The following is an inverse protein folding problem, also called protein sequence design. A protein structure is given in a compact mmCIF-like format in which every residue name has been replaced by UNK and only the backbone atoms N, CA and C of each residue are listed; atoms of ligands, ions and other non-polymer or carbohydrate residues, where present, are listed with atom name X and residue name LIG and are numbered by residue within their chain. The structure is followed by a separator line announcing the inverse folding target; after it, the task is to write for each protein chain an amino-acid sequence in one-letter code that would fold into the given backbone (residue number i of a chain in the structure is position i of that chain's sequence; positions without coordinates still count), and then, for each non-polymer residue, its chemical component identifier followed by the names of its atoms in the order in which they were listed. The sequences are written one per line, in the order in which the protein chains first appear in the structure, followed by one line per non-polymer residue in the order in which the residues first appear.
data_IF_171197389393
#
_entry.id   IF_171197389393
#
_cell.length_a   1.000
_cell.length_b   1.000
_cell.length_c   1.000
_cell.angle_alpha   90.00
_cell.angle_beta   90.00
_cell.angle_gamma   90.00
#
_symmetry.space_group_name_H-M   'P 1'
#
loop_
_entity.id
_entity.type
_entity.pdbx_description
1 polymer ?
#
# COMPACT_ATOMS: atom_id res chain seq x y z
N UNK A 1 21.59 -2.57 10.97
CA UNK A 1 20.66 -3.31 10.66
C UNK A 1 21.26 -4.55 9.59
N UNK A 2 20.19 -5.81 10.04
CA UNK A 2 20.84 -7.23 9.41
C UNK A 2 19.40 -7.34 8.62
N UNK A 3 19.77 -7.97 7.39
CA UNK A 3 18.74 -8.46 6.32
C UNK A 3 18.35 -9.92 6.80
N UNK A 4 17.00 -10.66 6.93
CA UNK A 4 17.32 -11.87 7.14
C UNK A 4 16.28 -12.71 6.32
N UNK A 5 16.76 -13.77 6.09
CA UNK A 5 15.90 -14.62 5.22
C UNK A 5 14.83 -15.54 5.97
N UNK A 6 13.88 -15.23 5.47
CA UNK A 6 11.99 -15.61 5.92
C UNK A 6 12.24 -17.09 5.08
N UNK A 7 11.23 -17.92 5.71
CA UNK A 7 10.35 -18.91 5.11
C UNK A 7 8.99 -18.64 4.89
N UNK A 8 8.44 -18.95 3.08
CA UNK A 8 7.19 -18.60 2.93
C UNK A 8 6.17 -18.82 3.69
N UNK A 9 5.93 -19.88 4.65
CA UNK A 9 4.95 -19.42 6.24
C UNK A 9 5.22 -18.45 7.02
N UNK A 10 6.13 -17.31 6.93
CA UNK A 10 6.35 -16.39 7.74
C UNK A 10 5.07 -15.17 6.56
N UNK A 11 4.45 -15.71 5.90
CA UNK A 11 3.48 -14.62 5.27
C UNK A 11 2.03 -14.47 6.17
N UNK A 12 1.72 -16.00 6.68
CA UNK A 12 0.87 -15.62 7.48
C UNK A 12 1.11 -15.27 8.73
N UNK A 13 2.35 -15.05 9.40
CA UNK A 13 2.51 -14.22 10.32
C UNK A 13 2.28 -13.19 10.12
N UNK A 14 3.10 -12.39 9.06
CA UNK A 14 3.09 -11.26 8.81
C UNK A 14 1.68 -10.59 8.69
N UNK A 15 0.65 -11.75 8.29
CA UNK A 15 -1.11 -11.38 8.53
C UNK A 15 -1.64 -11.53 9.78
N UNK A 16 -1.05 -12.03 10.58
CA UNK A 16 -1.43 -12.63 11.67
C UNK A 16 -1.32 -11.04 12.74
N UNK A 17 0.23 -10.69 12.69
CA UNK A 17 0.76 -9.42 13.50
C UNK A 17 0.13 -8.51 12.78
N UNK A 18 -0.43 -8.48 11.33
CA UNK A 18 -1.37 -6.77 11.11
C UNK A 18 -2.76 -6.93 11.52
N UNK A 19 -3.48 -8.05 11.73
CA UNK A 19 -5.05 -8.08 12.36
C UNK A 19 -4.50 -8.42 13.80
N UNK A 20 -3.19 -8.62 14.51
CA UNK A 20 -2.74 -8.32 15.88
C UNK A 20 -2.75 -6.84 16.08
N UNK A 21 -2.02 -6.00 15.30
CA UNK A 21 -1.67 -4.37 15.43
C UNK A 21 -3.06 -3.48 14.81
N UNK A 22 -3.84 -4.13 13.72
CA UNK A 22 -5.16 -3.26 13.57
C UNK A 22 -5.90 -3.11 15.13
N UNK A 23 -6.09 -4.70 15.78
CA UNK A 23 -6.97 -4.67 17.14
C UNK A 23 -6.37 -3.62 17.85
N UNK A 24 -5.42 -3.44 18.26
CA UNK A 24 -4.49 -2.30 19.20
C UNK A 24 -5.44 -0.58 19.11
N UNK A 25 -5.68 -0.69 18.06
CA UNK A 25 -6.31 0.76 18.07
C UNK A 25 -7.29 1.01 16.27
N UNK A 26 -8.59 0.02 16.11
CA UNK A 26 -9.14 -0.12 14.93
C UNK A 26 -9.25 1.34 14.10
N UNK A 27 -9.84 2.20 15.11
CA UNK A 27 -10.49 3.39 14.79
C UNK A 27 -9.79 4.50 14.29
N UNK A 28 -8.10 4.41 15.18
CA UNK A 28 -7.23 5.07 14.88
C UNK A 28 -6.57 5.20 13.30
N UNK A 29 -6.42 3.16 13.05
CA UNK A 29 -6.07 2.74 11.61
C UNK A 29 -7.19 3.29 10.64
N UNK A 30 -8.03 2.59 10.70
CA UNK A 30 -9.13 3.49 9.75
C UNK A 30 -9.60 4.76 9.51
N UNK A 31 -9.24 5.63 10.51
CA UNK A 31 -9.24 7.23 10.35
C UNK A 31 -8.11 7.47 9.66
N UNK A 32 -6.80 6.93 9.74
CA UNK A 32 -5.58 7.15 8.83
C UNK A 32 -6.12 6.55 7.58
N UNK A 33 -6.53 5.56 7.33
CA UNK A 33 -6.68 5.24 5.96
C UNK A 33 -8.01 6.15 4.81
N UNK A 34 -8.83 6.52 5.90
CA UNK A 34 -10.01 7.06 5.76
C UNK A 34 -9.46 8.34 5.25
N UNK A 35 -8.34 8.87 5.76
CA UNK A 35 -7.75 10.42 5.75
C UNK A 35 -6.89 10.33 4.52
N UNK A 36 -6.23 9.02 4.50
CA UNK A 36 -5.39 8.94 3.29
C UNK A 36 -6.20 8.92 1.81
N UNK A 37 -7.23 8.15 1.95
CA UNK A 37 -8.40 8.37 0.53
C UNK A 37 -8.92 9.28 -0.34
N UNK A 38 -9.22 9.75 1.27
CA UNK A 38 -10.10 11.06 1.23
C UNK A 38 -9.59 12.38 0.53
N UNK A 39 -7.58 12.41 0.90
CA UNK A 39 -7.03 13.59 0.17
C UNK A 39 -6.56 12.93 -0.96
N UNK A 40 -6.62 11.65 -1.06
CA UNK A 40 -5.93 11.13 -2.60
C UNK A 40 -6.93 11.32 -3.45
N UNK A 41 -8.67 11.14 -3.21
CA UNK A 41 -9.91 12.42 -3.96
C UNK A 41 -9.62 13.06 -4.26
N UNK A 42 -9.53 14.05 -3.24
CA UNK A 42 -9.50 15.62 -2.65
C UNK A 42 -8.42 15.99 -4.15
N UNK A 43 -7.44 15.23 -4.34
CA UNK A 43 -6.28 15.84 -5.55
C UNK A 43 -6.81 15.80 -6.65
N UNK A 44 -7.29 14.85 -6.95
CA UNK A 44 -8.18 14.59 -8.18
C UNK A 44 -8.93 16.02 -8.98
N UNK A 45 -9.45 17.24 -8.19
CA UNK A 45 -10.22 18.07 -8.34
C UNK A 45 -9.09 19.10 -8.46
N UNK A 46 -7.85 18.71 -8.68
CA UNK A 46 -6.54 19.47 -9.00
C UNK A 46 -5.71 18.90 -9.50
N UNK A 47 -6.15 18.63 -11.44
CA UNK A 47 -5.85 18.37 -12.12
C UNK A 47 -4.04 18.45 -12.29
N UNK A 48 -3.01 16.90 -13.04
CA UNK A 48 -1.77 17.15 -12.84
C UNK A 48 -1.04 17.43 -11.76
N UNK A 49 -1.50 18.92 -10.69
CA UNK A 49 -0.89 18.70 -9.74
C UNK A 49 -1.17 17.90 -8.25
N UNK A 50 -2.46 18.20 -8.15
CA UNK A 50 -2.91 16.89 -7.27
C UNK A 50 -2.08 15.93 -7.28
N UNK A 51 -2.52 14.75 -8.43
CA UNK A 51 -1.68 13.67 -8.92
C UNK A 51 -0.38 13.87 -8.32
N UNK A 52 0.66 14.58 -9.16
CA UNK A 52 1.79 14.88 -8.61
C UNK A 52 2.15 14.98 -7.25
N UNK A 53 1.49 15.62 -6.67
CA UNK A 53 1.79 16.32 -5.10
C UNK A 53 1.75 14.67 -4.15
N UNK A 54 0.24 13.86 -4.42
CA UNK A 54 0.24 12.79 -3.96
C UNK A 54 1.11 11.49 -4.25
N UNK A 55 1.50 11.01 -5.55
CA UNK A 55 3.06 10.54 -5.60
C UNK A 55 4.28 11.17 -5.13
N UNK A 56 4.48 12.70 -4.96
CA UNK A 56 5.72 12.94 -4.43
C UNK A 56 5.69 12.55 -2.80
N UNK A 57 4.59 12.69 -2.10
CA UNK A 57 4.76 12.67 -0.33
C UNK A 57 3.93 10.74 -0.07
N UNK A 58 3.75 10.51 -1.33
CA UNK A 58 3.59 8.76 -0.97
C UNK A 58 4.18 8.26 -0.13
N UNK A 59 5.77 8.25 -0.36
CA UNK A 59 6.89 7.21 0.50
C UNK A 59 6.79 8.30 1.88
N UNK A 60 6.18 9.47 2.12
CA UNK A 60 6.25 9.96 3.46
C UNK A 60 5.35 9.79 4.21
N UNK A 61 3.87 9.56 3.25
CA UNK A 61 2.62 9.00 4.22
C UNK A 61 3.02 7.50 4.29
N UNK A 62 3.69 6.54 3.87
CA UNK A 62 4.20 5.33 3.90
C UNK A 62 4.91 5.14 5.76
N UNK A 63 5.94 6.01 5.65
CA UNK A 63 6.35 6.69 6.87
C UNK A 63 5.90 6.55 7.84
N UNK A 64 4.01 7.62 8.04
CA UNK A 64 3.52 8.01 9.41
C UNK A 64 2.78 7.11 9.36
N UNK A 65 2.49 6.20 8.58
CA UNK A 65 1.56 5.33 8.64
C UNK A 65 2.90 3.84 9.43
N UNK A 66 3.23 3.58 9.33
CA UNK A 66 4.48 2.86 10.32
C UNK A 66 4.58 3.15 11.58
N UNK A 67 5.39 4.62 11.72
CA UNK A 67 5.03 5.19 12.85
C UNK A 67 3.90 5.43 13.67
N UNK A 68 2.45 5.51 13.00
CA UNK A 68 1.77 5.06 13.64
C UNK A 68 1.56 3.53 14.03
N UNK A 69 2.46 2.77 13.58
CA UNK A 69 1.82 1.59 13.81
C UNK A 69 3.02 0.93 15.01
N UNK A 70 4.23 1.90 15.51
CA UNK A 70 5.16 1.75 16.61
C UNK A 70 4.55 2.22 17.66
N UNK A 71 3.16 3.91 17.60
CA UNK A 71 2.41 3.96 18.24
C UNK A 71 1.25 3.03 19.16
N UNK A 72 0.91 2.47 17.63
CA UNK A 72 -0.17 1.73 18.73
C UNK A 72 0.91 0.33 19.51
N UNK A 73 1.51 -0.45 19.42
CA UNK A 73 2.20 -1.30 20.05
C UNK A 73 2.58 -0.63 21.55
N UNK A 74 3.11 0.95 21.16
CA UNK A 74 3.39 1.50 22.59
C UNK A 74 1.88 2.25 23.34
N UNK A 75 0.72 1.40 22.89
CA UNK A 75 -0.41 2.13 23.17
C UNK A 75 -0.68 3.80 23.21
N UNK A 76 -0.37 3.91 22.39
CA UNK A 76 -0.31 5.91 22.57
C UNK A 76 -1.26 6.09 21.33
N UNK A 77 -1.67 7.24 21.64
CA UNK A 77 -2.62 7.21 20.61
C UNK A 77 -2.63 7.47 18.82
N UNK A 78 -3.14 7.07 18.81
CA UNK A 78 -2.83 7.23 17.00
C UNK A 78 -3.84 8.70 16.44
N UNK A 79 -3.16 9.36 15.85
CA UNK A 79 -3.38 10.80 15.10
C UNK A 79 -2.98 11.26 14.08
N UNK A 80 -4.38 11.80 13.17
CA UNK A 80 -3.56 12.05 11.85
C UNK A 80 -2.23 12.86 11.47
N UNK A 81 -1.83 13.66 12.28
CA UNK A 81 -0.66 13.80 12.49
C UNK A 81 0.58 13.03 12.59
N UNK A 82 0.38 11.45 12.59
CA UNK A 82 1.38 10.35 12.06
C UNK A 82 1.91 10.73 10.89
N UNK A 83 1.08 11.15 9.78
CA UNK A 83 1.24 11.49 8.52
C UNK A 83 2.29 12.36 8.31
N UNK A 84 2.66 13.38 9.61
CA UNK A 84 3.37 14.57 9.11
C UNK A 84 4.69 13.73 10.07
N UNK A 85 5.22 12.58 10.52
CA UNK A 85 6.18 12.00 10.85
C UNK A 85 7.46 12.06 10.28
N UNK A 86 7.37 12.08 8.80
CA UNK A 86 8.43 11.79 7.71
C UNK A 86 9.20 13.28 7.71
N UNK A 87 7.98 14.82 7.74
CA UNK A 87 8.57 15.88 7.31
C UNK A 87 8.83 16.26 9.01
N UNK A 88 8.58 15.56 9.92
CA UNK A 88 9.04 15.89 11.25
C UNK A 88 10.49 15.23 11.73
N UNK A 89 10.87 14.35 10.84
CA UNK A 89 12.16 13.73 11.45
C UNK A 89 13.28 15.13 11.92
N UNK A 90 14.10 14.27 12.59
CA UNK A 90 14.87 15.58 13.23
C UNK A 90 16.38 16.01 12.00
N UNK A 91 16.83 14.73 11.32
CA UNK A 91 17.91 14.94 10.59
C UNK A 91 17.02 15.89 9.35
N UNK A 92 18.02 16.73 9.07
CA UNK A 92 17.40 17.18 8.19
C UNK A 92 17.72 16.86 6.54
N UNK A 93 18.77 16.13 6.90
CA UNK A 93 19.37 15.29 5.21
C UNK A 93 18.07 13.51 4.90
N UNK A 94 17.74 13.45 6.12
CA UNK A 94 16.31 12.32 5.88
C UNK A 94 15.64 12.93 5.32
N UNK A 95 15.02 14.08 5.90
CA UNK A 95 13.95 14.89 5.33
C UNK A 95 14.14 15.31 3.45
N UNK A 96 15.33 15.28 3.65
CA UNK A 96 15.63 15.49 1.94
C UNK A 96 15.63 14.56 0.94
N UNK A 97 15.87 13.70 1.52
CA UNK A 97 16.19 11.99 1.26
C UNK A 97 14.61 11.35 0.95
N UNK A 98 13.53 11.15 1.84
CA UNK A 98 12.51 11.15 1.51
C UNK A 98 11.65 11.94 0.46
N UNK A 99 12.01 13.37 0.05
CA UNK A 99 11.91 14.21 -0.92
C UNK A 99 12.10 12.95 -2.05
N UNK A 100 13.62 13.37 -2.20
CA UNK A 100 14.25 12.49 -3.18
C UNK A 100 13.57 11.45 -3.52
N UNK A 101 13.09 10.41 -2.60
CA UNK A 101 12.31 9.08 -2.87
C UNK A 101 11.09 9.42 -3.30
N UNK A 102 10.41 10.56 -3.33
CA UNK A 102 9.03 10.76 -3.52
C UNK A 102 9.42 11.12 -5.33
N UNK A 103 10.00 12.01 -5.48
CA UNK A 103 10.46 12.46 -6.40
C UNK A 103 10.88 11.04 -7.99
N UNK A 104 11.67 9.85 -7.72
CA UNK A 104 12.20 8.58 -7.83
C UNK A 104 10.87 8.21 -7.74
N UNK A 105 9.94 7.76 -7.04
CA UNK A 105 8.97 7.07 -6.85
C UNK A 105 7.49 8.04 -7.99
N UNK A 106 7.78 9.02 -7.93
CA UNK A 106 6.63 9.61 -9.23
C UNK A 106 7.55 9.49 -10.65
N UNK A 107 8.80 9.71 -10.74
CA UNK A 107 9.13 9.39 -12.14
C UNK A 107 9.24 7.71 -12.49
N UNK A 108 8.81 6.75 -11.92
CA UNK A 108 8.53 5.06 -12.21
C UNK A 108 7.40 5.12 -12.53
N UNK A 109 6.26 6.17 -11.28
CA UNK A 109 4.85 5.71 -11.67
C UNK A 109 4.49 6.44 -13.32
N UNK A 110 4.86 7.37 -13.66
CA UNK A 110 5.24 8.32 -14.94
C UNK A 110 5.70 7.44 -16.09
N UNK A 111 6.87 7.18 -15.78
CA UNK A 111 7.56 5.65 -16.71
C UNK A 111 6.43 4.57 -17.14
N UNK A 112 5.95 3.55 -15.62
CA UNK A 112 4.77 2.74 -15.85
C UNK A 112 3.36 3.49 -16.72
N UNK A 113 3.27 4.71 -16.56
CA UNK A 113 1.78 5.16 -16.85
C UNK A 113 1.92 5.43 -18.28
N UNK A 114 3.30 5.60 -19.09
CA UNK A 114 3.88 5.70 -20.79
C UNK A 114 3.90 4.55 -20.75
N UNK A 115 4.44 3.68 -20.65
CA UNK A 115 4.42 2.29 -21.10
C UNK A 115 3.18 1.76 -20.64
N UNK A 116 2.40 1.65 -20.11
CA UNK A 116 0.93 1.59 -20.19
C UNK A 116 0.17 1.58 -21.30
N UNK A 117 0.67 2.86 -21.48
CA UNK A 117 -0.29 3.64 -22.65
C UNK A 117 -0.37 3.48 -23.90
N UNK A 118 1.02 2.50 -24.25
CA UNK A 118 1.77 1.89 -25.47
C UNK A 118 0.39 0.82 -25.69
N UNK A 119 0.08 0.23 -24.87
CA UNK A 119 -0.35 -1.15 -24.90
C UNK A 119 -2.06 -1.35 -24.50
N UNK A 120 -2.39 -0.39 -23.66
CA UNK A 120 -3.78 -0.06 -23.67
C UNK A 120 -4.53 1.15 -23.73
N UNK A 121 -5.44 1.08 -24.92
CA UNK A 121 -6.17 2.02 -24.95
C UNK A 121 -7.16 2.85 -23.97
N UNK A 122 -6.59 4.31 -23.46
CA UNK A 122 -7.56 4.44 -22.32
C UNK A 122 -8.98 5.43 -22.75
N UNK A 123 -8.98 5.82 -24.08
CA UNK A 123 -10.13 6.08 -24.78
C UNK A 123 -11.30 5.14 -24.59
N UNK A 124 -11.00 3.88 -24.63
CA UNK A 124 -11.78 3.21 -24.46
C UNK A 124 -12.30 2.94 -22.48
N UNK A 125 -11.51 3.19 -22.19
CA UNK A 125 -11.83 3.21 -20.76
C UNK A 125 -12.38 4.47 -19.94
N UNK A 126 -12.50 5.60 -21.22
CA UNK A 126 -13.54 6.45 -20.40
C UNK A 126 -14.71 6.32 -20.02
N UNK A 127 -15.69 5.96 -20.66
CA UNK A 127 -17.11 5.41 -20.55
C UNK A 127 -17.31 4.69 -19.16
N UNK A 128 -16.30 4.36 -18.75
CA UNK A 128 -16.46 3.41 -16.99
C UNK A 128 -16.00 4.54 -16.02
N UNK A 129 -15.70 5.79 -16.37
CA UNK A 129 -15.60 7.02 -15.78
C UNK A 129 -16.87 8.16 -15.33
N UNK A 130 -17.30 8.08 -16.66
CA UNK A 130 -18.20 9.33 -16.91
C UNK A 130 -19.71 8.84 -17.79
N UNK A 131 -20.43 7.54 -17.76
CA UNK A 131 -21.26 7.25 -17.71
C UNK A 131 -22.01 5.95 -16.62
N UNK A 132 -23.47 6.37 -16.46
CA UNK A 132 -23.91 5.32 -15.47
C UNK A 132 -24.30 3.66 -16.27
N UNK A 133 -23.96 3.69 -18.26
CA UNK A 133 -24.27 2.61 -18.89
C UNK A 133 -23.46 1.23 -18.28
N UNK A 134 -24.47 0.41 -18.66
CA UNK A 134 -23.35 -0.88 -18.65
C UNK A 134 -22.30 -1.22 -19.19
N UNK A 135 -20.85 -1.54 -18.95
CA UNK A 135 -19.40 -1.29 -19.37
C UNK A 135 -19.43 -1.78 -20.87
N UNK A 136 -18.58 -1.77 -21.76
CA UNK A 136 -19.24 -2.43 -23.23
C UNK A 136 -17.95 -3.41 -23.02
N UNK A 137 -18.14 -4.21 -24.10
CA UNK A 137 -17.06 -5.43 -23.46
C UNK A 137 -15.32 -5.29 -24.20
N UNK A 138 -15.71 -4.03 -24.71
CA UNK A 138 -14.21 -3.79 -25.33
C UNK A 138 -13.64 -2.58 -24.20
N UNK A 139 -14.39 -2.01 -23.11
CA UNK A 139 -13.89 -1.40 -21.81
C UNK A 139 -13.17 -2.12 -21.19
N UNK A 140 -14.37 -3.16 -20.82
CA UNK A 140 -13.76 -4.47 -20.15
C UNK A 140 -12.53 -5.30 -20.47
N UNK A 141 -11.98 -4.95 -21.66
CA UNK A 141 -10.81 -6.04 -22.53
C UNK A 141 -9.76 -5.33 -21.70
N UNK A 142 -9.91 -3.61 -22.23
CA UNK A 142 -8.81 -2.95 -21.87
C UNK A 142 -8.75 -2.71 -20.39
N UNK A 143 -9.60 -2.52 -19.17
CA UNK A 143 -9.85 -2.50 -17.93
C UNK A 143 -8.99 -4.20 -17.33
N UNK A 144 -9.36 -5.02 -17.54
CA UNK A 144 -8.29 -6.01 -17.69
C UNK A 144 -7.11 -6.04 -18.30
N UNK A 145 -6.93 -5.81 -19.49
CA UNK A 145 -5.11 -5.36 -19.64
C UNK A 145 -4.65 -4.46 -18.86
N UNK A 146 -5.23 -3.43 -18.27
CA UNK A 146 -4.57 -2.15 -17.70
C UNK A 146 -4.08 -3.34 -16.30
N UNK A 147 -4.75 -3.75 -15.74
CA UNK A 147 -5.45 -4.31 -14.47
C UNK A 147 -3.93 -5.67 -13.96
N UNK A 148 -4.27 -6.07 -15.45
CA UNK A 148 -2.63 -7.18 -15.43
C UNK A 148 -1.46 -6.71 -15.53
N UNK A 149 -0.85 -6.04 -17.01
CA UNK A 149 -0.06 -5.49 -17.33
C UNK A 149 0.60 -4.32 -16.54
N UNK A 150 -0.29 -3.50 -16.14
CA UNK A 150 0.20 -2.02 -15.21
C UNK A 150 0.16 -3.09 -13.70
N UNK A 151 -0.28 -3.84 -13.23
CA UNK A 151 0.01 -4.36 -12.04
C UNK A 151 1.35 -5.69 -12.39
N UNK A 152 1.82 -6.09 -13.37
CA UNK A 152 3.08 -6.83 -13.80
C UNK A 152 3.85 -5.46 -13.66
N UNK A 153 3.94 -4.44 -14.47
CA UNK A 153 4.73 -3.50 -14.83
C UNK A 153 4.99 -2.66 -13.32
N UNK A 154 3.98 -2.87 -12.20
CA UNK A 154 4.52 -2.08 -11.05
C UNK A 154 5.02 -3.04 -10.19
N UNK A 155 5.29 -4.65 -9.96
CA UNK A 155 5.92 -5.34 -9.34
C UNK A 155 7.17 -4.48 -8.49
N UNK A 156 8.32 -4.42 -9.64
CA UNK A 156 9.59 -3.50 -9.79
C UNK A 156 9.63 -2.39 -8.40
N UNK A 157 8.51 -1.44 -9.43
CA UNK A 157 8.34 -0.28 -8.60
C UNK A 157 7.94 -1.10 -7.07
N UNK A 158 7.26 -1.56 -6.90
CA UNK A 158 6.78 -2.04 -5.39
C UNK A 158 8.07 -2.37 -4.81
N UNK A 159 8.75 -3.56 -5.19
CA UNK A 159 10.10 -3.89 -4.50
C UNK A 159 11.08 -2.81 -4.35
N UNK A 160 11.87 -2.38 -5.48
CA UNK A 160 12.41 -0.93 -5.12
C UNK A 160 11.83 -0.13 -3.78
N UNK A 161 10.30 0.32 -3.67
CA UNK A 161 9.67 1.35 -2.79
C UNK A 161 9.04 0.86 -1.49
N UNK A 162 9.03 -0.61 -1.30
CA UNK A 162 8.63 -1.50 -0.34
C UNK A 162 9.11 -1.10 1.20
N UNK A 163 10.66 -0.85 1.38
CA UNK A 163 11.68 -0.63 2.26
C UNK A 163 11.95 0.77 2.46
N UNK A 164 12.01 1.03 1.50
CA UNK A 164 13.52 2.05 0.95
C UNK A 164 12.93 3.74 1.97
N UNK A 165 11.29 3.73 1.83
CA UNK A 165 10.92 4.95 2.87
C UNK A 165 11.05 4.74 4.50
N UNK A 166 11.37 3.79 4.98
CA UNK A 166 11.99 3.30 6.31
C UNK A 166 13.59 2.92 6.49
N UNK A 167 13.93 2.49 5.41
CA UNK A 167 15.16 2.47 5.49
C UNK A 167 16.35 4.14 5.64
N UNK A 168 15.67 5.28 4.51
CA UNK A 168 15.71 6.32 4.89
C UNK A 168 15.33 7.07 6.05
N UNK A 169 14.27 6.76 6.36
CA UNK A 169 13.62 7.86 7.58
C UNK A 169 14.25 7.34 8.59
N UNK A 170 14.58 5.79 9.05
CA UNK A 170 14.85 5.48 10.73
C UNK A 170 15.89 4.94 10.36
N UNK A 171 17.01 4.65 9.66
CA UNK A 171 18.49 3.94 9.25
C UNK A 171 19.15 4.78 8.75
N UNK A 172 18.53 6.28 7.99
CA UNK A 172 19.02 6.93 7.60
C UNK A 172 20.28 6.98 6.42
N UNK A 173 19.42 6.03 5.85
CA UNK A 173 20.28 5.41 4.63
C UNK A 173 20.60 6.36 3.29
N UNK A 174 21.10 6.77 2.40
CA UNK A 174 21.11 7.33 1.41
C UNK A 174 20.29 6.74 0.34
N UNK A 175 19.99 7.41 -0.27
CA UNK A 175 18.29 6.89 -1.59
C UNK A 175 18.62 5.93 -2.33
N UNK A 176 19.86 5.76 -2.89
CA UNK A 176 19.79 4.71 -3.54
C UNK A 176 20.36 3.19 -3.09
N UNK A 177 20.86 3.51 -2.00
CA UNK A 177 21.58 2.51 -1.09
C UNK A 177 19.54 1.85 -0.42
N UNK A 178 19.65 2.90 -0.17
CA UNK A 178 17.62 2.32 1.10
C UNK A 178 17.12 1.57 -0.54
N UNK A 179 16.85 1.73 -1.58
CA UNK A 179 16.16 1.65 -2.91
C UNK A 179 16.88 0.23 -3.13
N UNK A 180 18.01 0.01 -3.65
CA UNK A 180 18.64 -1.27 -3.25
C UNK A 180 18.59 -2.35 -2.36
N UNK A 181 18.57 -2.07 -1.13
CA UNK A 181 18.35 -2.56 -0.02
C UNK A 181 16.77 -3.30 0.08
N UNK A 182 16.27 -2.50 -0.67
CA UNK A 182 14.29 -2.77 -0.40
C UNK A 182 14.38 -3.63 -1.63
N UNK A 183 14.90 -3.24 -3.10
CA UNK A 183 14.99 -4.40 -3.39
C UNK A 183 15.75 -5.80 -3.14
N UNK A 184 16.95 -6.03 -2.98
CA UNK A 184 17.48 -7.37 -1.98
C UNK A 184 16.42 -7.82 -1.36
N UNK A 185 15.79 -6.95 -0.05
CA UNK A 185 15.18 -7.69 1.04
C UNK A 185 13.91 -8.48 0.34
N UNK A 186 13.06 -7.65 -0.80
CA UNK A 186 12.00 -8.41 -1.50
C UNK A 186 12.65 -9.58 -2.52
N UNK A 187 13.60 -9.53 -2.45
CA UNK A 187 13.89 -10.22 -3.86
C UNK A 187 14.06 -11.93 -3.20
N UNK A 188 15.36 -11.45 -2.02
CA UNK A 188 15.69 -12.56 -1.40
C UNK A 188 14.28 -13.50 -0.10
N UNK A 189 13.28 -12.96 -0.40
CA UNK A 189 12.35 -13.38 0.37
C UNK A 189 11.24 -13.10 -0.60
N UNK A 190 11.44 -13.72 -1.85
CA UNK A 190 10.14 -13.29 -3.02
C UNK A 190 9.47 -14.44 -2.72
N UNK A 191 9.45 -15.65 -2.54
CA UNK A 191 8.34 -16.69 -1.82
C UNK A 191 7.51 -16.19 -0.67
N UNK A 192 8.16 -15.89 0.28
CA UNK A 192 7.15 -15.35 1.60
C UNK A 192 6.29 -14.13 0.68
N UNK A 193 6.98 -13.30 0.20
CA UNK A 193 6.22 -12.08 -0.72
C UNK A 193 5.22 -12.49 -1.50
N UNK A 194 5.21 -13.37 -2.30
CA UNK A 194 4.47 -14.31 -3.36
C UNK A 194 3.15 -14.88 -2.59
N UNK A 195 3.60 -15.67 -1.73
CA UNK A 195 2.29 -16.20 -0.38
C UNK A 195 1.80 -15.07 -0.01
N UNK A 196 2.41 -13.98 0.82
CA UNK A 196 1.94 -13.07 0.96
C UNK A 196 0.80 -12.24 0.37
N UNK A 197 1.29 -11.67 -0.93
CA UNK A 197 0.13 -10.82 -1.78
C UNK A 197 -0.77 -11.74 -2.20
N UNK A 198 -0.56 -13.01 -2.54
CA UNK A 198 -1.39 -13.81 -3.27
C UNK A 198 -2.76 -14.05 -1.99
N UNK A 199 -2.64 -14.14 -0.84
CA UNK A 199 -3.33 -14.28 0.29
C UNK A 199 -4.44 -12.70 0.72
N UNK A 200 -3.54 -11.55 -0.10
CA UNK A 200 -3.99 -10.58 0.35
C UNK A 200 -4.77 -10.21 -0.79
N UNK A 201 -4.45 -10.43 -2.39
CA UNK A 201 -4.97 -10.48 -3.71
C UNK A 201 -6.90 -11.44 -3.26
N UNK A 202 -6.57 -12.45 -2.55
CA UNK A 202 -7.80 -13.25 -2.23
C UNK A 202 -8.58 -12.43 -1.52
N UNK A 203 -8.23 -11.39 -0.09
CA UNK A 203 -9.12 -11.07 0.74
C UNK A 203 -9.48 -9.52 0.26
N UNK A 204 -8.83 -8.81 -0.65
CA UNK A 204 -9.30 -7.74 -1.11
C UNK A 204 -9.85 -7.36 -2.68
N UNK A 205 -9.18 -8.22 -3.52
CA UNK A 205 -10.29 -8.79 -4.54
C UNK A 205 -11.34 -10.08 -4.90
N UNK A 206 -10.80 -11.07 -4.39
CA UNK A 206 -11.92 -12.46 -4.79
C UNK A 206 -12.78 -12.25 -3.81
N UNK A 207 -12.57 -11.91 -2.16
CA UNK A 207 -13.79 -11.94 -1.34
C UNK A 207 -14.83 -10.88 -1.43
N UNK A 208 -14.35 -9.53 -1.74
CA UNK A 208 -15.19 -8.13 -2.39
C UNK A 208 -16.11 -8.73 -3.28
N UNK A 209 -15.36 -9.70 -4.31
CA UNK A 209 -16.34 -9.78 -5.86
C UNK A 209 -17.17 -11.00 -5.15
N UNK A 210 -16.61 -11.93 -4.82
CA UNK A 210 -18.01 -13.25 -4.49
C UNK A 210 -18.92 -12.58 -3.39
N UNK A 211 -18.88 -11.60 -2.31
CA UNK A 211 -19.59 -11.13 -1.42
C UNK A 211 -20.72 -10.95 -2.48
N UNK A 212 -20.51 -9.57 -3.28
CA UNK A 212 -21.01 -8.61 -3.79
C UNK A 212 -21.56 -9.85 -4.77
N UNK A 213 -21.07 -10.03 -5.49
CA UNK A 213 -21.93 -11.72 -6.78
C UNK A 213 -22.81 -12.24 -6.12
N UNK A 214 -22.63 -13.02 -4.99
CA UNK A 214 -23.46 -13.64 -3.62
C UNK A 214 -25.21 -12.69 -3.62
N UNK A 215 -24.89 -11.27 -3.49
CA UNK A 215 -26.25 -10.23 -2.68
C UNK A 215 -26.74 -9.98 -4.16
N UNK A 216 -26.10 -9.89 -5.52
CA UNK A 216 -26.64 -9.88 -6.61
C UNK A 216 -27.21 -10.41 -6.85
N UNK A 217 -27.10 -12.27 -6.67
CA UNK A 217 -27.69 -13.20 -6.80
C UNK A 217 -28.94 -13.47 -6.75
N UNK A 218 -28.82 -13.11 -5.05
CA UNK A 218 -30.16 -12.94 -4.20
C UNK A 218 -31.60 -11.64 -4.32
N UNK A 219 -31.31 -11.12 -5.29
CA UNK A 219 -31.85 -9.47 -5.28
C UNK A 219 -31.52 -8.54 -4.48
N UNK A 220 -30.56 -8.60 -3.75
CA UNK A 220 -29.56 -7.39 -2.75
C UNK A 220 -28.78 -6.67 -3.70
N UNK A 221 -28.37 -6.56 -4.90
CA UNK A 221 -27.39 -5.64 -5.73
C UNK A 221 -26.86 -4.49 -4.99
N UNK A 222 -28.79 -3.71 -4.64
CA UNK A 222 -28.95 -2.23 -4.57
C UNK A 222 -27.74 -2.19 -3.31
N UNK A 223 -27.56 -3.24 -2.17
CA UNK A 223 -26.79 -2.64 -0.99
C UNK A 223 -25.63 -3.07 -1.22
N UNK A 224 -25.06 -4.28 -2.22
CA UNK A 224 -23.80 -4.47 -2.17
C UNK A 224 -22.77 -3.50 -2.00
N UNK A 225 -22.77 -2.28 -2.55
CA UNK A 225 -22.02 -1.85 -2.14
C UNK A 225 -21.55 -1.01 -0.60
N UNK A 226 -22.72 -1.37 -0.08
CA UNK A 226 -22.60 -1.05 1.58
C UNK A 226 -21.99 -1.72 2.17
N UNK A 227 -22.35 -2.80 1.67
CA UNK A 227 -21.55 -3.79 2.30
C UNK A 227 -20.34 -4.38 1.89
N UNK A 228 -20.00 -4.48 0.75
CA UNK A 228 -18.16 -4.58 0.49
C UNK A 228 -17.20 -3.62 0.65
N UNK A 229 -18.09 -2.27 0.76
CA UNK A 229 -16.95 -1.02 0.94
C UNK A 229 -16.65 -1.13 2.14
N UNK A 230 -17.29 -1.22 3.26
CA UNK A 230 -16.85 -0.82 4.67
C UNK A 230 -15.51 -2.40 4.93
N UNK A 231 -15.76 -3.77 4.41
CA UNK A 231 -15.07 -4.75 4.40
C UNK A 231 -13.66 -4.78 3.80
N UNK A 232 -13.82 -4.10 2.55
CA UNK A 232 -12.89 -4.21 1.74
C UNK A 232 -11.61 -2.54 2.28
N UNK A 233 -12.39 -1.50 3.28
CA UNK A 233 -11.62 -0.35 3.37
C UNK A 233 -11.44 -1.47 4.88
N UNK A 234 -11.80 -1.90 5.74
CA UNK A 234 -11.41 -2.93 6.84
C UNK A 234 -10.10 -3.65 6.45
N UNK A 235 -9.94 -4.49 5.19
CA UNK A 235 -9.27 -5.39 5.07
C UNK A 235 -7.78 -4.78 4.34
N UNK A 236 -7.65 -3.54 3.68
CA UNK A 236 -7.29 -2.65 3.35
C UNK A 236 -6.20 -1.50 4.36
N UNK A 237 -6.66 -1.51 5.64
CA UNK A 237 -6.63 -1.13 6.66
C UNK A 237 -5.51 -2.12 7.31
N UNK A 238 -5.94 -3.66 7.86
CA UNK A 238 -5.50 -4.32 8.18
C UNK A 238 -4.43 -5.08 7.27
N UNK A 239 -4.01 -4.96 5.98
CA UNK A 239 -2.80 -5.11 4.97
C UNK A 239 -2.20 -4.14 5.34
N UNK A 240 -2.30 -3.09 5.20
CA UNK A 240 -1.12 -1.91 5.83
C UNK A 240 -0.56 -1.79 7.47
N UNK A 241 -1.45 -2.37 7.74
CA UNK A 241 -0.49 -2.65 9.43
C UNK A 241 0.05 -3.64 9.44
N UNK A 242 -0.29 -5.21 8.29
CA UNK A 242 0.33 -6.41 8.00
C UNK A 242 2.26 -5.70 7.05
N UNK A 243 1.89 -4.82 6.36
CA UNK A 243 3.41 -4.08 6.22
C UNK A 243 4.63 -3.74 7.15
N UNK A 244 3.72 -3.16 8.65
CA UNK A 244 4.90 -3.14 9.71
C UNK A 244 5.64 -4.55 9.92
N UNK A 245 4.60 -5.71 9.79
CA UNK A 245 5.04 -7.26 10.43
C UNK A 245 6.28 -7.57 9.28
N UNK A 246 6.06 -7.44 7.58
CA UNK A 246 7.23 -7.38 6.75
C UNK A 246 8.14 -6.83 7.37
N UNK A 247 8.19 -5.68 7.77
CA UNK A 247 9.31 -4.74 8.04
C UNK A 247 10.06 -5.68 9.20
N UNK A 248 9.51 -5.95 10.14
CA UNK A 248 9.73 -6.44 11.54
C UNK A 248 10.64 -8.08 10.92
N UNK A 249 10.18 -8.97 10.17
CA UNK A 249 10.33 -9.96 9.94
C UNK A 249 11.76 -10.16 8.86
N UNK A 250 11.90 -9.12 8.00
CA UNK A 250 12.81 -8.77 6.93
C UNK A 250 14.04 -7.96 8.05
N UNK A 251 14.15 -7.11 8.62
CA UNK A 251 15.06 -6.78 9.02
C UNK A 251 15.20 -6.72 10.95
N UNK A 252 16.36 -7.30 11.27
CA UNK A 252 16.47 -6.98 12.50
C UNK A 252 17.17 -5.80 13.06
N UNK A 253 16.19 -4.59 13.65
CA UNK A 253 16.35 -3.94 14.59
C UNK A 253 16.20 -4.38 16.17
N UNK A 254 17.33 -3.95 16.95
CA UNK A 254 17.50 -3.99 18.61
C UNK A 254 17.18 -3.35 19.27
N UNK A 255 16.03 -2.21 18.61
CA UNK A 255 15.50 -1.18 19.31
C UNK A 255 14.30 -1.13 19.40
N UNK A 256 13.69 -2.18 18.56
CA UNK A 256 12.14 -2.21 18.26
C UNK A 256 11.17 -3.14 19.39
N UNK A 257 10.28 -3.03 19.98
CA UNK A 257 9.82 -3.96 20.56
C UNK A 257 9.32 -5.01 19.56
N UNK A 258 8.97 -6.18 20.36
CA UNK A 258 8.64 -7.15 19.77
C UNK A 258 7.39 -7.20 19.45
N UNK A 259 7.05 -7.86 17.83
CA UNK A 259 5.79 -8.63 18.07
C UNK A 259 5.61 -9.53 18.70
N UNK A 260 4.42 -9.83 18.86
CA UNK A 260 3.82 -11.76 18.90
C UNK A 260 4.15 -12.87 18.48
N UNK A 261 4.78 -13.46 18.65
CA UNK A 261 5.46 -14.54 17.56
C UNK A 261 3.92 -15.60 17.82
N UNK A 262 2.69 -15.51 18.50
CA UNK A 262 1.94 -16.36 19.00
C UNK A 262 0.55 -15.34 18.74
N UNK A 263 -0.14 -15.91 17.68
CA UNK A 263 -1.61 -15.48 17.74
C UNK A 263 -2.35 -16.36 17.44
#
# INVERSE_FOLDING_TARGET
MKLNHVNHKEALTWIRQGFWLFKQNPLGFLMLVFMYIFFAQLSILIPVIGVFAVLLVTPALSVGFMTACRQAIQKERILPTAYLAAFRLPSTVARKRILQLGLIYTACILILSFLASLIVDFEALLPLLTSDQTPSTEAMEQLYKLVFIGGLLYIPVAMLMWFAPLLVAWAEMPVMQAIFSSWMACWSNRAAFAYYLLIWSIVLVALPMLIGGLLDAVGLGSIASYVVAPISMGGLTIMYCSFFATWKGCFTDNNIEQLPTEG
#
